data_IF_549958397229
#
_entry.id   IF_549958397229
#
_cell.length_a   1.000
_cell.length_b   1.000
_cell.length_c   1.000
_cell.angle_alpha   90.00
_cell.angle_beta   90.00
_cell.angle_gamma   90.00
#
_symmetry.space_group_name_H-M   'P 1'
#
loop_
_entity.id
_entity.type
_entity.pdbx_description
1 polymer ?
#
# COMPACT_ATOMS: atom_id res chain seq x y z
N UNK A 1 -33.57 14.46 3.15
CA UNK A 1 -32.63 15.59 3.36
C UNK A 1 -31.22 14.75 3.24
N UNK A 2 -29.98 15.24 2.73
CA UNK A 2 -28.74 14.66 2.63
C UNK A 2 -28.06 15.55 4.00
N UNK A 3 -27.07 14.48 4.83
CA UNK A 3 -26.46 15.06 6.02
C UNK A 3 -25.43 16.01 5.35
N UNK A 4 -25.17 17.18 5.94
CA UNK A 4 -23.92 18.05 5.70
C UNK A 4 -22.64 17.21 6.03
N UNK A 5 -21.84 17.74 6.04
CA UNK A 5 -20.04 17.24 5.80
C UNK A 5 -19.69 18.03 6.80
N UNK A 6 -19.03 17.61 7.67
CA UNK A 6 -18.27 17.72 8.51
C UNK A 6 -16.76 18.45 8.17
N UNK A 7 -16.44 19.10 8.37
CA UNK A 7 -15.59 19.95 7.59
C UNK A 7 -14.44 21.14 8.32
N UNK A 8 -13.56 20.99 8.38
CA UNK A 8 -12.53 22.46 9.70
C UNK A 8 -12.89 23.08 9.40
N UNK A 9 -12.50 24.50 9.85
CA UNK A 9 -11.89 25.91 9.49
C UNK A 9 -11.27 26.13 8.09
N UNK A 10 -10.33 25.68 8.31
CA UNK A 10 -9.49 25.43 7.20
C UNK A 10 -8.83 24.61 7.17
N UNK A 11 -8.40 24.59 5.58
CA UNK A 11 -7.24 23.16 5.24
C UNK A 11 -6.24 22.63 6.57
N UNK A 12 -5.87 21.75 6.59
CA UNK A 12 -5.11 21.15 7.76
C UNK A 12 -5.16 21.49 8.85
N UNK A 13 -6.13 21.87 9.33
CA UNK A 13 -7.07 22.12 10.90
C UNK A 13 -7.73 21.20 11.31
N UNK A 14 -7.57 21.11 12.62
CA UNK A 14 -8.34 20.26 13.16
C UNK A 14 -7.97 18.40 12.94
N UNK A 15 -7.99 17.68 14.42
CA UNK A 15 -7.57 16.45 13.68
C UNK A 15 -8.79 15.42 14.48
N UNK A 16 -8.90 14.35 13.59
CA UNK A 16 -10.13 13.19 14.30
C UNK A 16 -9.61 12.69 15.23
N UNK A 17 -9.45 12.77 16.62
CA UNK A 17 -8.67 12.01 17.64
C UNK A 17 -7.16 12.66 17.92
N UNK A 18 -6.32 11.88 18.83
CA UNK A 18 -5.33 12.46 18.97
C UNK A 18 -4.34 11.30 19.34
N UNK A 19 -3.15 11.39 19.66
CA UNK A 19 -1.80 10.11 19.76
C UNK A 19 -2.50 9.62 20.94
N UNK A 20 -3.22 10.16 22.12
CA UNK A 20 -3.24 9.40 22.99
C UNK A 20 -5.23 9.07 23.40
N UNK A 21 -6.11 9.85 22.61
CA UNK A 21 -7.31 9.44 22.31
C UNK A 21 -8.02 8.80 20.91
N UNK A 22 -7.86 8.00 20.36
CA UNK A 22 -8.12 7.60 18.98
C UNK A 22 -9.33 6.59 18.81
N UNK A 23 -10.43 6.74 17.95
CA UNK A 23 -11.37 5.83 18.13
C UNK A 23 -11.19 4.74 17.72
N UNK A 24 -12.00 3.92 18.31
CA UNK A 24 -12.15 2.47 18.24
C UNK A 24 -12.02 2.05 16.67
N UNK A 25 -13.00 2.59 15.62
CA UNK A 25 -13.63 1.69 14.67
C UNK A 25 -14.13 3.62 13.80
N UNK A 26 -13.70 2.99 12.12
CA UNK A 26 -14.66 3.83 11.80
C UNK A 26 -15.47 3.10 10.33
N UNK A 27 -16.26 3.65 10.15
CA UNK A 27 -17.21 2.66 9.05
C UNK A 27 -17.22 3.91 7.85
N UNK A 28 -16.61 3.64 6.75
CA UNK A 28 -16.37 4.99 6.33
C UNK A 28 -16.31 3.97 4.39
N UNK A 29 -17.43 4.30 3.45
CA UNK A 29 -17.10 4.11 2.44
C UNK A 29 -16.29 4.02 1.59
N UNK A 30 -15.55 5.47 1.64
CA UNK A 30 -14.50 5.73 0.74
C UNK A 30 -13.53 6.84 1.65
N UNK A 31 -12.05 6.60 1.46
CA UNK A 31 -10.51 7.36 2.29
C UNK A 31 -10.11 7.80 1.46
N UNK A 32 -10.26 9.58 0.83
CA UNK A 32 -9.10 9.82 0.19
C UNK A 32 -8.42 10.67 1.04
N UNK A 33 -6.68 10.87 0.73
CA UNK A 33 -5.79 11.42 1.87
C UNK A 33 -5.30 12.06 0.90
N UNK A 34 -4.69 13.21 1.28
CA UNK A 34 -4.30 14.27 0.51
C UNK A 34 -2.15 14.29 0.74
N UNK A 35 -2.22 13.33 1.76
CA UNK A 35 -0.53 12.73 2.24
C UNK A 35 -0.54 11.60 2.01
N UNK A 36 -0.64 10.96 3.10
CA UNK A 36 0.13 9.29 3.38
C UNK A 36 -1.03 8.94 4.46
N UNK A 37 -1.20 7.41 4.57
CA UNK A 37 -1.26 6.65 5.74
C UNK A 37 -0.28 5.93 6.69
N UNK A 38 -0.35 6.72 7.51
CA UNK A 38 0.79 5.83 8.75
C UNK A 38 0.33 4.63 9.31
N UNK A 39 0.83 3.24 9.47
CA UNK A 39 0.39 2.53 9.94
C UNK A 39 2.03 1.95 10.79
N UNK A 40 1.79 1.71 11.70
CA UNK A 40 3.06 1.55 12.91
C UNK A 40 3.51 0.07 12.46
N UNK A 41 4.41 -0.40 12.90
CA UNK A 41 5.49 -1.65 12.92
C UNK A 41 4.25 -2.37 13.57
N UNK A 42 4.23 -3.62 12.83
CA UNK A 42 3.27 -4.77 12.95
C UNK A 42 1.59 -4.47 12.60
N UNK A 43 1.27 -3.48 12.55
CA UNK A 43 -0.02 -3.10 12.01
C UNK A 43 -0.12 -3.38 10.24
N UNK A 44 -1.15 -3.92 10.12
CA UNK A 44 -1.57 -4.50 8.93
C UNK A 44 -2.59 -3.50 8.34
N UNK A 45 -1.91 -3.45 7.07
CA UNK A 45 -3.41 -3.54 5.72
C UNK A 45 -3.53 -4.59 5.56
N UNK A 46 -5.07 -4.89 5.71
CA UNK A 46 -5.85 -5.91 5.33
C UNK A 46 -6.27 -6.00 4.11
N UNK A 47 -7.19 -6.73 3.37
CA UNK A 47 -7.47 -6.97 2.31
C UNK A 47 -8.43 -8.04 2.23
N UNK A 48 -9.97 -8.28 1.46
CA UNK A 48 -10.50 -9.37 1.66
C UNK A 48 -11.44 -9.46 3.17
N UNK A 49 -12.49 -10.68 2.65
CA UNK A 49 -13.39 -11.28 3.59
C UNK A 49 -12.66 -11.69 4.77
N UNK A 50 -11.96 -12.42 4.27
CA UNK A 50 -10.66 -13.28 5.14
C UNK A 50 -9.31 -12.87 5.83
N UNK A 51 -9.07 -12.00 5.39
CA UNK A 51 -7.87 -10.62 5.85
C UNK A 51 -7.14 -11.84 4.60
N UNK A 52 -7.13 -11.46 3.42
CA UNK A 52 -6.05 -12.91 2.48
C UNK A 52 -5.31 -12.30 2.22
N UNK A 53 -4.81 -10.57 1.84
CA UNK A 53 -3.87 -10.45 1.81
C UNK A 53 -3.51 -9.09 2.65
N UNK A 54 -2.36 -9.14 3.10
CA UNK A 54 -1.82 -8.26 3.99
C UNK A 54 -0.23 -7.74 3.91
N UNK A 55 0.05 -6.34 4.29
CA UNK A 55 0.40 -5.80 3.64
C UNK A 55 1.30 -4.98 5.02
N UNK A 56 2.00 -4.80 5.26
CA UNK A 56 2.66 -4.59 6.36
C UNK A 56 4.82 -4.74 6.68
N UNK A 57 5.45 -3.91 7.88
CA UNK A 57 6.47 -3.87 8.14
C UNK A 57 6.22 -4.20 9.67
N UNK A 58 7.46 -5.22 9.95
CA UNK A 58 7.44 -5.61 11.37
C UNK A 58 8.39 -5.15 12.10
N UNK A 59 9.08 -3.98 11.89
CA UNK A 59 10.18 -3.57 12.37
C UNK A 59 11.55 -4.05 11.85
N UNK A 60 12.19 -4.72 10.71
CA UNK A 60 12.62 -5.06 10.44
C UNK A 60 12.10 -5.30 8.60
N UNK A 61 11.48 -6.21 8.48
CA UNK A 61 11.52 -6.31 6.94
C UNK A 61 9.94 -5.91 6.72
N UNK A 62 9.73 -5.67 5.59
CA UNK A 62 8.40 -4.95 5.01
C UNK A 62 7.79 -6.51 3.99
N UNK A 63 6.70 -6.91 4.24
CA UNK A 63 5.82 -8.65 3.67
C UNK A 63 4.93 -7.94 3.15
N UNK A 64 4.51 -8.51 1.82
CA UNK A 64 3.52 -8.39 0.75
C UNK A 64 3.19 -10.30 1.18
N UNK A 65 1.48 -10.80 2.07
CA UNK A 65 1.71 -11.47 2.35
C UNK A 65 0.09 -12.38 1.73
N UNK A 66 0.35 -13.26 1.15
CA UNK A 66 -1.36 -13.58 0.40
C UNK A 66 -1.34 -15.29 1.15
N UNK A 67 -2.73 -15.38 1.73
CA UNK A 67 -2.82 -16.34 2.50
C UNK A 67 -3.70 -17.22 1.36
N UNK A 68 -4.56 -17.08 0.74
CA UNK A 68 -5.69 -17.40 -0.31
C UNK A 68 -5.23 -17.50 -1.55
N UNK A 69 -5.46 -18.51 -2.67
CA UNK A 69 -5.22 -17.99 -3.98
C UNK A 69 -3.85 -17.98 -4.66
N UNK A 70 -3.80 -17.01 -5.95
CA UNK A 70 -2.45 -16.86 -6.13
C UNK A 70 -1.91 -15.40 -5.97
N UNK A 71 -0.94 -14.82 -5.66
CA UNK A 71 -0.42 -13.28 -5.90
C UNK A 71 -0.15 -13.13 -7.60
N UNK A 72 -0.92 -12.34 -7.41
CA UNK A 72 -0.76 -11.58 -9.39
C UNK A 72 -0.38 -10.24 -9.45
N UNK A 73 0.82 -10.15 -9.51
CA UNK A 73 1.55 -8.54 -9.68
C UNK A 73 1.31 -8.54 -11.45
N UNK A 74 0.37 -7.67 -11.86
CA UNK A 74 -0.07 -7.18 -13.07
C UNK A 74 0.11 -6.03 -13.53
N UNK A 75 1.24 -5.79 -14.46
CA UNK A 75 1.21 -4.14 -15.28
C UNK A 75 0.28 -4.74 -16.74
N UNK A 76 -0.66 -3.34 -16.18
CA UNK A 76 -1.76 -3.32 -17.39
C UNK A 76 -0.92 -2.32 -18.78
N UNK A 77 0.04 -1.82 -18.49
CA UNK A 77 0.62 -1.15 -19.32
C UNK A 77 0.98 -1.77 -20.50
N UNK A 78 0.65 -1.84 -21.84
CA UNK A 78 1.21 -2.19 -22.93
C UNK A 78 2.67 -2.02 -23.24
N UNK A 79 3.92 -3.22 -23.46
CA UNK A 79 5.09 -3.14 -23.07
C UNK A 79 5.79 -2.45 -22.13
N UNK A 80 5.22 -2.42 -21.34
CA UNK A 80 6.03 -1.61 -20.28
C UNK A 80 6.46 -2.93 -19.15
N UNK A 81 7.44 -2.96 -18.39
CA UNK A 81 8.30 -3.95 -17.74
C UNK A 81 7.71 -3.95 -16.30
N UNK A 82 7.68 -5.39 -15.36
CA UNK A 82 7.44 -5.48 -14.12
C UNK A 82 9.67 -5.40 -13.54
N UNK A 83 9.68 -4.59 -12.76
CA UNK A 83 11.14 -4.37 -12.51
C UNK A 83 11.62 -4.81 -11.13
N UNK A 84 12.68 -5.32 -10.39
CA UNK A 84 13.02 -5.71 -9.12
C UNK A 84 14.35 -5.03 -9.37
N UNK A 85 14.39 -4.37 -8.12
CA UNK A 85 15.76 -3.62 -8.34
C UNK A 85 16.65 -3.39 -6.75
N UNK A 86 17.46 -3.46 -6.42
CA UNK A 86 17.95 -3.30 -4.75
C UNK A 86 19.03 -2.44 -5.04
N UNK A 87 19.61 -2.44 -3.89
CA UNK A 87 20.98 -1.67 -3.46
C UNK A 87 22.41 -2.69 -3.45
N UNK A 88 23.52 -2.75 -3.98
CA UNK A 88 24.48 -3.51 -3.74
C UNK A 88 25.73 -1.98 -3.37
N UNK A 89 26.27 -2.16 -2.09
CA UNK A 89 27.16 -1.73 -1.51
C UNK A 89 26.08 -0.15 -1.34
N UNK A 90 25.50 0.11 -1.61
CA UNK A 90 24.75 1.98 -1.69
C UNK A 90 24.34 2.38 -3.46
N UNK A 91 24.77 1.15 -4.43
CA UNK A 91 24.38 1.56 -5.66
C UNK A 91 23.19 0.73 -5.65
N UNK A 92 21.98 2.09 -6.28
CA UNK A 92 21.20 0.96 -7.09
C UNK A 92 21.46 -0.17 -8.05
N UNK A 93 20.70 -1.22 -8.31
CA UNK A 93 20.83 -1.84 -9.29
C UNK A 93 19.34 -2.34 -9.56
N UNK A 94 19.46 -2.71 -11.09
CA UNK A 94 18.22 -3.48 -11.33
C UNK A 94 18.38 -5.10 -11.20
N UNK A 95 18.08 -5.45 -10.23
CA UNK A 95 18.43 -7.52 -10.33
C UNK A 95 17.57 -8.11 -11.64
N UNK A 96 16.11 -8.13 -11.69
CA UNK A 96 15.50 -8.70 -12.80
C UNK A 96 14.67 -7.44 -13.47
N UNK A 97 14.38 -8.19 -14.47
CA UNK A 97 13.68 -7.07 -15.45
C UNK A 97 12.25 -8.65 -15.76
N UNK A 98 11.21 -8.38 -15.95
CA UNK A 98 10.40 -8.92 -16.47
C UNK A 98 9.44 -8.38 -18.06
N UNK A 99 10.34 -8.45 -19.10
CA UNK A 99 10.58 -7.88 -20.54
C UNK A 99 9.11 -7.98 -21.41
N UNK A 100 7.81 -7.10 -21.17
CA UNK A 100 6.99 -7.58 -21.25
C UNK A 100 7.15 -7.09 -23.17
N UNK A 101 7.72 -6.36 -23.76
CA UNK A 101 7.73 -6.09 -25.28
C UNK A 101 8.67 -7.40 -25.78
N UNK A 102 9.26 -8.61 -25.10
CA UNK A 102 9.65 -9.60 -25.13
C UNK A 102 9.15 -10.86 -24.81
N UNK A 103 7.42 -10.92 -24.34
CA UNK A 103 6.72 -11.93 -24.09
C UNK A 103 6.93 -12.07 -22.65
N UNK A 104 7.10 -11.23 -21.57
CA UNK A 104 7.39 -11.59 -20.65
C UNK A 104 8.90 -12.43 -20.51
N UNK A 105 9.77 -12.11 -21.09
CA UNK A 105 11.24 -12.63 -20.53
C UNK A 105 11.91 -12.26 -19.97
N UNK A 106 12.39 -13.31 -18.46
CA UNK A 106 12.89 -12.46 -17.59
C UNK A 106 14.88 -12.07 -18.19
N UNK A 107 14.91 -11.21 -17.27
CA UNK A 107 16.70 -10.82 -17.78
C UNK A 107 17.21 -10.63 -16.23
N UNK A 108 18.13 -11.02 -15.86
CA UNK A 108 18.97 -10.42 -14.89
C UNK A 108 19.77 -9.95 -15.27
#
# INVERSE_FOLDING_TARGET
>A
MATPNIVPRADSEGGLGTASKYWAAAYIDTITTTSHINLPDNAELRLGTGNDLKIKHNGTNSEIYNVTGNLIIHNANGDSDIIFKGSDGGSEITALTLDMSAAGRAVF
#
